data_IF_627395174829
#
_entry.id   IF_627395174829
#
_cell.length_a   1.000
_cell.length_b   1.000
_cell.length_c   1.000
_cell.angle_alpha   90.00
_cell.angle_beta   90.00
_cell.angle_gamma   90.00
#
_symmetry.space_group_name_H-M   'P 1'
#
loop_
_entity.id
_entity.type
_entity.pdbx_description
1 polymer ?
#
# COMPACT_ATOMS: atom_id res chain seq x y z
N UNK A 1 13.81 27.55 7.16
CA UNK A 1 14.77 26.49 7.07
C UNK A 1 15.07 27.19 5.79
N UNK A 2 16.20 26.64 5.58
CA UNK A 2 17.41 27.03 4.39
C UNK A 2 18.32 26.06 3.84
N UNK A 3 17.84 25.51 3.02
CA UNK A 3 19.06 24.68 2.32
C UNK A 3 19.75 25.51 0.68
N UNK A 4 20.67 25.65 1.75
CA UNK A 4 22.13 26.44 0.47
C UNK A 4 22.82 25.40 -0.38
N UNK A 5 22.80 25.87 -1.43
CA UNK A 5 23.26 25.33 -2.73
C UNK A 5 22.58 23.63 -3.16
N UNK A 6 21.25 23.75 -3.47
CA UNK A 6 20.58 22.65 -3.53
C UNK A 6 19.68 23.37 -4.76
N UNK A 7 19.93 22.74 -6.30
CA UNK A 7 19.27 22.99 -7.34
C UNK A 7 18.09 22.62 -7.13
N UNK A 8 17.03 22.61 -7.98
CA UNK A 8 15.53 21.59 -6.98
C UNK A 8 15.57 20.23 -7.81
N UNK A 9 16.81 19.82 -7.89
CA UNK A 9 17.47 18.85 -9.15
C UNK A 9 17.76 17.20 -8.09
N UNK A 10 18.19 17.70 -7.03
CA UNK A 10 18.59 16.84 -5.86
C UNK A 10 17.97 16.47 -4.88
N UNK A 11 17.73 14.79 -4.01
CA UNK A 11 16.66 14.69 -3.14
C UNK A 11 17.02 15.06 -1.85
N UNK A 12 18.38 15.73 -1.56
CA UNK A 12 18.48 16.48 -0.66
C UNK A 12 18.01 18.03 -0.07
N UNK A 13 16.67 17.67 0.63
CA UNK A 13 16.09 19.41 1.09
C UNK A 13 15.96 18.95 2.44
N UNK A 14 16.38 18.76 3.25
CA UNK A 14 16.57 17.79 5.10
C UNK A 14 15.59 19.11 5.52
N UNK A 15 16.02 20.56 5.27
CA UNK A 15 15.28 21.73 5.58
C UNK A 15 14.20 22.25 5.27
N UNK A 16 13.57 21.64 3.95
CA UNK A 16 12.42 21.76 3.46
C UNK A 16 11.37 20.46 4.33
N UNK A 17 11.92 19.37 4.24
CA UNK A 17 11.04 18.58 5.10
C UNK A 17 11.22 18.80 5.98
N UNK A 18 12.07 19.55 7.15
CA UNK A 18 11.62 20.02 8.18
C UNK A 18 10.48 20.95 8.44
N UNK A 19 10.36 21.51 7.85
CA UNK A 19 9.39 23.14 7.45
C UNK A 19 8.40 22.03 7.27
N UNK A 20 8.16 21.21 6.34
CA UNK A 20 6.69 20.45 5.93
C UNK A 20 6.50 19.80 7.37
N UNK A 21 7.47 19.18 8.05
CA UNK A 21 6.68 18.25 9.11
C UNK A 21 6.77 19.27 10.58
N UNK A 22 6.91 20.30 10.45
CA UNK A 22 7.25 21.64 11.42
C UNK A 22 5.37 22.19 11.26
N UNK A 23 4.91 22.28 9.83
CA UNK A 23 3.63 23.13 9.66
C UNK A 23 2.88 22.46 10.15
N UNK A 24 3.10 21.25 11.10
CA UNK A 24 1.64 20.37 11.65
C UNK A 24 2.02 20.86 13.12
N UNK A 25 3.04 21.30 13.60
CA UNK A 25 3.24 21.86 14.60
C UNK A 25 2.11 23.50 14.85
N UNK A 26 1.93 23.70 14.12
CA UNK A 26 1.27 25.31 13.95
C UNK A 26 2.57 25.90 14.66
N UNK A 27 3.78 26.16 14.16
CA UNK A 27 5.07 26.77 14.28
C UNK A 27 5.20 28.23 13.60
N UNK A 28 4.21 28.41 12.26
CA UNK A 28 4.09 29.33 11.80
C UNK A 28 2.90 29.12 10.62
N UNK A 29 2.27 30.68 10.53
CA UNK A 29 0.53 29.67 9.55
C UNK A 29 0.92 30.50 7.81
N UNK A 30 2.52 30.69 7.62
CA UNK A 30 2.97 31.11 6.08
C UNK A 30 4.05 30.76 5.63
N UNK A 31 4.32 29.99 4.96
CA UNK A 31 5.91 29.94 3.30
C UNK A 31 5.68 30.80 2.57
N UNK A 32 6.89 31.76 2.53
CA UNK A 32 6.47 32.57 1.75
C UNK A 32 8.14 31.18 0.80
N UNK A 33 7.72 31.89 -0.59
CA UNK A 33 8.90 31.49 -1.87
C UNK A 33 8.67 32.40 -2.79
N UNK A 34 10.27 32.21 -3.56
CA UNK A 34 10.76 33.41 -4.54
C UNK A 34 9.71 33.03 -5.59
N UNK A 35 10.09 31.49 -6.14
CA UNK A 35 9.40 31.43 -7.41
C UNK A 35 8.48 29.87 -7.34
N UNK A 36 7.10 29.38 -7.51
CA UNK A 36 6.43 28.03 -6.92
C UNK A 36 7.54 26.95 -7.77
N UNK A 37 8.20 27.02 -9.02
CA UNK A 37 9.49 25.86 -9.38
C UNK A 37 9.80 25.64 -8.19
N UNK A 38 10.47 26.45 -7.25
CA UNK A 38 11.30 26.16 -5.96
C UNK A 38 11.04 25.58 -4.74
N UNK A 39 9.07 25.33 -5.33
CA UNK A 39 8.71 24.56 -4.08
C UNK A 39 8.73 23.00 -3.83
N UNK A 40 8.84 23.18 -5.04
CA UNK A 40 8.55 21.30 -4.96
C UNK A 40 9.18 20.69 -6.58
N UNK A 41 9.58 19.74 -6.86
CA UNK A 41 10.87 19.38 -8.02
C UNK A 41 10.19 19.01 -9.28
N UNK A 42 8.38 18.45 -8.91
CA UNK A 42 7.51 18.79 -10.12
C UNK A 42 5.98 19.18 -9.63
N UNK A 43 5.12 18.85 -10.59
CA UNK A 43 3.56 19.64 -10.29
C UNK A 43 3.12 18.71 -8.86
N UNK A 44 3.45 17.43 -9.10
CA UNK A 44 2.65 16.74 -8.16
C UNK A 44 3.11 16.69 -6.49
N UNK A 45 4.47 16.64 -6.46
CA UNK A 45 4.35 17.13 -5.17
C UNK A 45 4.74 18.49 -4.74
N UNK A 46 4.66 19.44 -5.65
CA UNK A 46 4.09 20.98 -4.84
C UNK A 46 2.72 21.10 -4.47
N UNK A 47 1.77 20.08 -5.36
CA UNK A 47 0.56 20.36 -4.59
C UNK A 47 0.14 19.16 -3.46
N UNK A 48 1.07 18.33 -3.52
CA UNK A 48 0.99 17.59 -2.50
C UNK A 48 1.54 18.26 -1.33
N UNK A 49 2.45 19.03 -1.44
CA UNK A 49 3.28 19.40 -0.09
C UNK A 49 2.28 20.82 0.61
N UNK A 50 1.15 21.64 -0.66
CA UNK A 50 0.61 22.26 -0.99
C UNK A 50 -0.76 22.01 -0.38
N UNK A 51 -1.09 20.71 -0.02
CA UNK A 51 -2.36 20.29 0.58
C UNK A 51 -2.43 19.70 2.02
N UNK A 52 -1.12 19.11 1.69
CA UNK A 52 -0.94 19.03 3.27
C UNK A 52 -0.39 20.51 4.49
N UNK A 53 -0.15 21.32 3.77
CA UNK A 53 0.14 22.23 4.61
C UNK A 53 -1.13 23.49 4.94
N UNK A 54 -1.94 23.13 3.52
CA UNK A 54 -3.49 24.02 3.85
C UNK A 54 -3.83 23.11 4.85
N UNK A 55 -4.22 21.91 4.82
CA UNK A 55 -4.70 20.96 6.10
C UNK A 55 -4.22 21.91 7.52
N UNK A 56 -2.67 22.31 7.69
CA UNK A 56 -2.52 22.49 8.76
C UNK A 56 -2.45 23.79 9.15
N UNK A 57 -3.18 24.35 8.22
CA UNK A 57 -3.64 25.94 8.38
C UNK A 57 -2.51 26.87 7.65
N UNK A 58 -1.70 26.61 6.64
CA UNK A 58 -0.27 27.33 7.24
C UNK A 58 -0.61 27.43 5.19
N UNK A 59 -0.46 28.67 4.72
CA UNK A 59 -0.66 29.33 3.65
C UNK A 59 0.63 29.24 2.66
N UNK A 60 0.97 29.27 1.57
CA UNK A 60 2.04 29.02 1.10
C UNK A 60 1.81 30.31 -0.42
N UNK A 61 2.58 31.28 0.12
CA UNK A 61 2.77 32.28 -1.11
C UNK A 61 4.47 32.46 -2.05
N UNK A 62 4.04 32.97 -2.76
CA UNK A 62 5.02 33.16 -3.80
C UNK A 62 5.26 34.54 -4.06
N UNK A 63 6.59 35.13 -3.69
CA UNK A 63 6.96 36.91 -4.04
C UNK A 63 6.58 37.17 -5.19
N UNK A 64 6.73 36.42 -6.36
CA UNK A 64 6.65 36.59 -7.96
C UNK A 64 5.85 35.94 -8.70
N UNK A 65 5.02 35.19 -8.01
CA UNK A 65 3.30 34.58 -8.57
C UNK A 65 2.43 34.79 -7.57
N UNK A 66 1.24 35.91 -7.88
CA UNK A 66 0.06 35.43 -7.21
C UNK A 66 -0.69 33.96 -7.09
N UNK A 67 -0.53 33.11 -6.07
CA UNK A 67 -1.80 32.17 -6.47
C UNK A 67 -2.87 32.92 -6.34
N UNK A 68 -4.08 32.79 -6.84
CA UNK A 68 -5.20 33.46 -6.97
C UNK A 68 -6.44 31.92 -6.07
N UNK A 69 -7.01 32.54 -5.08
CA UNK A 69 -8.06 31.26 -4.30
C UNK A 69 -9.10 31.37 -5.66
N UNK A 70 -8.79 31.32 -6.62
CA UNK A 70 -9.73 31.93 -8.01
C UNK A 70 -9.83 30.54 -8.81
N UNK A 71 -10.57 30.70 -9.89
CA UNK A 71 -10.78 29.74 -10.49
C UNK A 71 -9.89 28.64 -10.85
N UNK A 72 -8.50 28.68 -11.47
CA UNK A 72 -7.38 28.53 -11.39
C UNK A 72 -6.75 27.19 -10.46
N UNK A 73 -7.51 27.76 -8.87
CA UNK A 73 -7.03 26.83 -7.72
C UNK A 73 -8.44 25.66 -7.57
N UNK A 74 -8.92 25.73 -8.53
CA UNK A 74 -10.20 24.88 -8.33
C UNK A 74 -9.73 24.06 -9.79
N UNK A 75 -8.77 24.41 -10.53
CA UNK A 75 -9.29 23.38 -11.66
C UNK A 75 -7.79 22.58 -11.15
N UNK A 76 -6.82 23.34 -10.70
CA UNK A 76 -5.51 22.38 -9.76
C UNK A 76 -6.13 21.36 -8.61
N UNK A 77 -7.08 21.96 -7.97
CA UNK A 77 -7.73 20.47 -7.17
C UNK A 77 -7.94 19.57 -7.80
N UNK A 78 -9.28 19.68 -8.83
CA UNK A 78 -9.77 19.11 -9.69
C UNK A 78 -8.72 17.57 -10.26
N UNK A 79 -7.82 18.76 -10.32
CA UNK A 79 -6.25 18.04 -11.32
C UNK A 79 -5.95 16.85 -10.57
N UNK A 80 -5.52 17.38 -8.90
CA UNK A 80 -5.00 16.21 -8.04
C UNK A 80 -5.95 15.31 -8.23
N UNK A 81 -7.18 15.54 -7.32
CA UNK A 81 -7.97 14.53 -7.08
C UNK A 81 -7.71 13.78 -8.46
N UNK A 82 -8.70 13.68 -9.44
CA UNK A 82 -8.24 12.71 -11.02
C UNK A 82 -6.63 12.11 -10.61
N UNK A 83 -5.53 12.86 -10.45
CA UNK A 83 -4.41 11.57 -10.20
C UNK A 83 -4.79 10.93 -9.40
N UNK A 84 -5.02 11.41 -7.72
CA UNK A 84 -5.09 10.48 -7.12
C UNK A 84 -6.27 9.52 -6.86
N UNK A 85 -7.27 9.25 -7.65
CA UNK A 85 -7.74 8.19 -8.41
C UNK A 85 -7.13 7.47 -9.16
N UNK A 86 -6.82 7.86 -10.65
CA UNK A 86 -5.65 7.49 -11.69
C UNK A 86 -4.68 6.37 -10.74
N UNK A 87 -3.39 6.75 -9.67
CA UNK A 87 -2.91 6.71 -9.39
C UNK A 87 -3.31 4.75 -8.32
N UNK A 88 -4.46 5.53 -7.69
CA UNK A 88 -5.46 3.84 -7.19
C UNK A 88 -5.36 2.94 -8.06
N UNK A 89 -6.04 3.15 -9.20
CA UNK A 89 -6.41 2.47 -9.70
C UNK A 89 -5.57 1.55 -11.08
N UNK A 90 -4.30 2.44 -11.57
CA UNK A 90 -3.06 2.16 -11.92
C UNK A 90 -2.35 0.87 -10.82
N UNK A 91 -2.41 1.49 -9.36
CA UNK A 91 -1.74 0.30 -8.66
C UNK A 91 -2.63 -0.72 -8.24
N UNK A 92 -3.90 -0.27 -8.08
CA UNK A 92 -5.11 -2.16 -8.29
C UNK A 92 -4.45 -2.81 -9.61
N UNK A 93 -4.59 -2.36 -10.67
CA UNK A 93 -4.40 -3.10 -12.02
C UNK A 93 -2.84 -4.33 -11.74
N UNK A 94 -1.57 -3.23 -11.66
CA UNK A 94 -0.48 -3.81 -11.11
C UNK A 94 -0.41 -4.86 -9.96
N UNK A 95 -1.46 -4.59 -9.19
CA UNK A 95 -1.69 -6.00 -7.77
C UNK A 95 -2.02 -6.86 -8.73
N UNK A 96 -3.06 -6.75 -9.35
CA UNK A 96 -4.39 -7.80 -10.15
C UNK A 96 -3.28 -8.57 -11.18
N UNK A 97 -2.59 -7.79 -11.79
CA UNK A 97 -1.42 -8.65 -12.53
C UNK A 97 -0.56 -9.04 -11.86
N UNK A 98 0.02 -8.82 -10.82
CA UNK A 98 0.79 -9.48 -9.83
C UNK A 98 0.80 -10.96 -9.11
N UNK A 99 -0.80 -10.76 -8.77
CA UNK A 99 -1.39 -12.11 -8.36
C UNK A 99 -1.63 -12.98 -9.19
N UNK A 100 -2.05 -12.28 -10.94
CA UNK A 100 -2.39 -13.49 -11.82
C UNK A 100 -1.17 -14.07 -12.26
N UNK A 101 0.26 -13.39 -12.44
CA UNK A 101 1.44 -13.88 -12.29
C UNK A 101 1.87 -14.89 -11.66
N UNK A 102 1.62 -14.35 -10.36
CA UNK A 102 1.84 -15.28 -9.32
C UNK A 102 1.15 -16.84 -9.33
N UNK A 103 -0.50 -16.80 -9.72
CA UNK A 103 -1.48 -17.91 -9.72
C UNK A 103 -0.77 -18.62 -11.18
N UNK A 104 -0.14 -17.80 -11.85
CA UNK A 104 -0.21 -18.83 -13.19
C UNK A 104 1.30 -19.76 -13.19
N UNK A 105 2.14 -19.34 -12.43
CA UNK A 105 3.11 -20.02 -12.15
C UNK A 105 3.35 -20.87 -10.41
N UNK A 106 1.90 -21.07 -10.02
CA UNK A 106 1.66 -22.17 -8.82
C UNK A 106 2.59 -21.38 -8.01
N UNK A 107 2.32 -20.35 -7.58
CA UNK A 107 3.07 -19.37 -6.63
C UNK A 107 2.11 -18.82 -5.38
N UNK A 108 2.20 -18.91 -4.02
CA UNK A 108 1.59 -18.36 -2.99
C UNK A 108 1.21 -16.72 -3.31
N UNK A 109 -0.47 -16.45 -3.09
CA UNK A 109 -0.76 -14.63 -3.33
C UNK A 109 -1.05 -14.41 -1.96
N UNK A 110 -0.59 -15.00 -0.46
CA UNK A 110 -1.22 -14.97 0.68
C UNK A 110 -2.62 -15.43 0.98
N UNK A 111 -2.77 -15.08 2.34
CA UNK A 111 -3.86 -15.50 2.50
C UNK A 111 -4.16 -16.73 3.85
N UNK A 112 -5.17 -17.28 3.75
CA UNK A 112 -5.08 -18.92 5.03
C UNK A 112 -4.35 -19.98 3.82
N UNK A 113 -3.32 -20.74 4.42
CA UNK A 113 -2.72 -21.77 3.55
C UNK A 113 -3.54 -23.12 3.55
N UNK A 114 -3.91 -23.56 2.70
CA UNK A 114 -4.85 -24.82 2.84
C UNK A 114 -3.92 -26.06 4.03
N UNK A 115 -4.82 -26.69 4.63
CA UNK A 115 -4.38 -27.81 5.27
C UNK A 115 -3.85 -28.82 4.70
N UNK A 116 -2.69 -29.59 4.91
CA UNK A 116 -1.98 -29.99 3.95
C UNK A 116 -0.62 -30.03 3.15
N UNK A 117 -0.47 -28.60 3.25
CA UNK A 117 0.82 -27.56 2.49
C UNK A 117 1.34 -26.83 3.45
N UNK A 118 2.27 -26.48 3.31
CA UNK A 118 3.92 -25.73 3.67
C UNK A 118 4.04 -24.80 2.56
N UNK A 119 4.71 -23.53 2.39
CA UNK A 119 4.78 -22.49 1.67
C UNK A 119 6.73 -22.38 1.91
N UNK A 120 7.46 -22.86 0.57
CA UNK A 120 8.88 -22.69 0.94
C UNK A 120 9.44 -20.87 0.78
N UNK A 121 10.48 -20.98 0.65
CA UNK A 121 11.32 -19.36 0.52
C UNK A 121 11.10 -18.68 -1.06
N UNK A 122 10.51 -19.46 -2.11
CA UNK A 122 10.54 -19.50 -3.51
C UNK A 122 9.22 -18.85 -3.61
N UNK A 123 8.30 -18.85 -2.53
CA UNK A 123 6.46 -19.03 -2.46
C UNK A 123 5.97 -20.10 -3.03
N UNK A 124 6.40 -21.31 -3.17
CA UNK A 124 5.80 -22.34 -3.70
C UNK A 124 5.12 -23.26 -3.01
N UNK A 125 4.15 -23.76 -3.29
CA UNK A 125 3.39 -24.91 -2.56
C UNK A 125 4.21 -26.67 -2.68
N UNK A 126 4.30 -26.34 -0.95
CA UNK A 126 5.36 -27.64 -0.98
C UNK A 126 3.86 -28.60 0.19
N UNK A 127 4.01 -29.87 0.04
CA UNK A 127 3.51 -30.98 1.01
C UNK A 127 4.11 -30.62 2.46
N UNK A 128 3.38 -30.60 3.50
CA UNK A 128 3.62 -30.37 5.12
C UNK A 128 3.54 -32.36 4.94
N UNK A 129 4.84 -32.47 5.69
CA UNK A 129 5.14 -33.98 6.06
C UNK A 129 4.07 -34.17 7.41
N UNK A 130 3.54 -33.20 8.13
CA UNK A 130 2.64 -33.47 9.55
C UNK A 130 1.10 -33.62 8.80
N UNK A 131 0.62 -32.47 8.31
CA UNK A 131 -0.87 -32.11 7.74
C UNK A 131 -1.01 -33.15 6.59
N UNK A 132 -0.14 -33.28 5.65
CA UNK A 132 -0.64 -33.51 3.94
C UNK A 132 -1.44 -35.31 4.54
N UNK A 133 -0.31 -36.02 5.06
CA UNK A 133 -1.02 -37.70 5.30
C UNK A 133 -2.17 -37.82 6.21
N UNK A 134 -3.04 -36.98 6.73
CA UNK A 134 -3.94 -37.03 7.03
C UNK A 134 -5.17 -36.33 5.93
N UNK A 135 -4.50 -35.73 5.32
CA UNK A 135 -5.30 -34.92 3.88
C UNK A 135 -5.65 -36.07 2.63
N UNK A 136 -4.51 -37.14 2.85
CA UNK A 136 -4.64 -38.20 1.69
C UNK A 136 -5.61 -39.41 2.68
N UNK A 137 -5.52 -39.45 3.80
CA UNK A 137 -6.30 -41.21 4.12
C UNK A 137 -7.35 -40.54 4.66
N UNK A 138 -8.06 -38.85 4.70
CA UNK A 138 -9.59 -38.34 4.33
C UNK A 138 -9.75 -38.58 2.99
N UNK A 139 -9.28 -38.47 1.87
CA UNK A 139 -9.43 -38.60 0.47
C UNK A 139 -10.12 -40.55 0.28
N UNK A 140 -8.70 -41.16 0.92
CA UNK A 140 -9.00 -42.78 0.90
C UNK A 140 -10.00 -43.26 1.83
N UNK A 141 -10.40 -42.80 2.76
CA UNK A 141 -11.64 -43.39 3.15
C UNK A 141 -13.08 -42.82 2.81
N UNK A 142 -12.66 -41.64 2.27
CA UNK A 142 -14.11 -41.08 1.26
C UNK A 142 -14.28 -42.33 -0.09
N UNK A 143 -13.50 -42.58 -0.80
CA UNK A 143 -13.51 -43.58 -1.82
C UNK A 143 -13.72 -44.60 -1.56
N UNK A 144 -13.30 -45.24 -0.31
CA UNK A 144 -13.74 -45.90 0.57
C UNK A 144 -15.40 -46.23 1.05
N UNK A 145 -15.78 -45.60 0.63
CA UNK A 145 -17.50 -45.26 0.97
C UNK A 145 -17.63 -44.57 2.48
N UNK A 146 -16.50 -43.98 3.04
CA UNK A 146 -16.69 -42.94 4.75
C UNK A 146 -17.87 -42.40 4.45
N UNK A 147 -18.18 -41.81 5.26
CA UNK A 147 -19.38 -40.50 5.26
C UNK A 147 -18.71 -39.41 5.79
N UNK A 148 -18.75 -37.91 5.21
CA UNK A 148 -17.88 -36.81 5.49
C UNK A 148 -18.16 -36.65 7.15
N UNK A 149 -19.29 -37.32 7.66
CA UNK A 149 -19.46 -37.62 9.24
C UNK A 149 -18.13 -37.87 9.94
N UNK A 150 -17.99 -39.45 10.00
CA UNK A 150 -17.27 -40.67 10.01
C UNK A 150 -15.51 -39.54 9.95
N UNK A 151 -15.08 -39.23 8.48
CA UNK A 151 -13.41 -38.77 8.30
C UNK A 151 -13.57 -37.65 9.05
N UNK A 152 -14.81 -36.41 9.75
CA UNK A 152 -14.51 -35.62 10.77
C UNK A 152 -14.22 -35.57 12.14
N UNK A 153 -15.31 -36.69 12.86
CA UNK A 153 -14.74 -37.48 13.51
C UNK A 153 -13.56 -38.22 13.98
N UNK A 154 -13.07 -38.80 12.74
CA UNK A 154 -11.38 -39.47 12.94
C UNK A 154 -10.67 -37.85 13.09
N UNK A 155 -11.25 -36.84 12.05
CA UNK A 155 -9.99 -36.16 11.99
C UNK A 155 -9.74 -35.15 13.88
N UNK A 156 -10.45 -35.22 14.12
CA UNK A 156 -11.20 -34.99 15.62
C UNK A 156 -10.35 -35.49 16.24
N UNK A 157 -10.46 -36.84 16.60
CA UNK A 157 -9.50 -38.07 17.09
C UNK A 157 -8.07 -37.91 16.94
N UNK A 158 -7.64 -37.34 15.90
CA UNK A 158 -6.40 -37.24 15.23
C UNK A 158 -5.64 -35.81 16.10
N UNK A 159 -6.62 -34.80 16.34
CA UNK A 159 -5.97 -33.76 17.33
C UNK A 159 -5.94 -32.80 16.17
N UNK A 160 -6.73 -33.11 15.24
CA UNK A 160 -6.73 -31.98 13.94
C UNK A 160 -8.02 -31.15 13.66
N UNK A 161 -8.07 -30.23 14.90
CA UNK A 161 -9.13 -29.34 14.98
C UNK A 161 -8.91 -28.04 13.98
N UNK A 162 -9.86 -27.19 13.68
CA UNK A 162 -9.47 -26.41 12.91
C UNK A 162 -8.49 -25.67 12.74
N UNK A 163 -8.19 -25.42 11.52
CA UNK A 163 -7.02 -24.13 11.08
C UNK A 163 -7.35 -22.87 11.41
N UNK A 164 -8.72 -22.14 11.53
CA UNK A 164 -9.15 -21.54 12.58
C UNK A 164 -9.61 -22.24 14.25
N UNK A 165 -8.65 -21.79 15.44
CA UNK A 165 -9.23 -22.25 16.31
C UNK A 165 -9.54 -20.47 17.43
N UNK A 166 -10.83 -20.44 17.68
CA UNK A 166 -11.23 -20.03 19.17
C UNK A 166 -11.29 -18.79 18.66
#
# INVERSE_FOLDING_TARGET
YIDRAFSAKTDNRPEFQNMIKDSGKRLFDMIIVWKLDRFARNRYDSARYKTALKKNGVKVVSATEVISDGAEGIILESVLEGYAEYYSADLSEKVVRGMTENALKSKYNGGTLPIGYQIDSNQCFQLDPLTAPFVREAFQRYDEGATMTAIRDWLNEQGRVRTHGA
#
